data_IF_695251926776
#
_entry.id   IF_695251926776
#
_cell.length_a   1.000
_cell.length_b   1.000
_cell.length_c   1.000
_cell.angle_alpha   90.00
_cell.angle_beta   90.00
_cell.angle_gamma   90.00
#
_symmetry.space_group_name_H-M   'P 1'
#
loop_
_entity.id
_entity.type
_entity.pdbx_description
1 polymer ?
#
# COMPACT_ATOMS: atom_id res chain seq x y z
N UNK A 1 12.57 -4.64 -31.16
CA UNK A 1 12.08 -5.82 -31.14
C UNK A 1 10.23 -5.35 -30.31
N UNK A 2 9.29 -5.85 -30.82
CA UNK A 2 8.03 -5.44 -30.28
C UNK A 2 7.70 -6.91 -29.18
N UNK A 3 7.41 -6.40 -27.56
CA UNK A 3 7.04 -7.35 -26.83
C UNK A 3 5.40 -8.29 -27.33
N UNK A 4 4.73 -7.90 -28.04
CA UNK A 4 3.76 -8.53 -28.62
C UNK A 4 4.41 -9.54 -29.43
N UNK A 5 5.27 -9.33 -30.55
CA UNK A 5 6.12 -10.12 -30.96
C UNK A 5 7.09 -10.99 -30.54
N UNK A 6 7.54 -10.93 -29.47
CA UNK A 6 8.01 -11.85 -28.70
C UNK A 6 6.85 -12.96 -28.23
N UNK A 7 5.96 -12.76 -27.75
CA UNK A 7 4.95 -13.56 -26.83
C UNK A 7 3.95 -14.16 -27.80
N UNK A 8 4.22 -13.89 -29.61
CA UNK A 8 3.39 -14.33 -30.55
C UNK A 8 4.15 -15.30 -30.85
N UNK A 9 5.90 -15.06 -31.35
CA UNK A 9 6.61 -15.78 -32.22
C UNK A 9 7.69 -16.23 -30.93
N UNK A 10 7.85 -16.32 -29.72
CA UNK A 10 8.92 -16.89 -29.06
C UNK A 10 10.09 -16.64 -29.14
N UNK A 11 10.29 -15.06 -29.18
CA UNK A 11 11.78 -14.80 -29.72
C UNK A 11 12.53 -14.95 -28.59
N UNK A 12 14.14 -15.74 -28.76
CA UNK A 12 14.79 -16.00 -27.62
C UNK A 12 15.40 -14.39 -27.46
N UNK A 13 15.50 -13.56 -27.52
CA UNK A 13 16.36 -12.44 -27.23
C UNK A 13 15.75 -11.32 -27.06
N UNK A 14 15.54 -10.50 -25.66
CA UNK A 14 14.77 -9.62 -25.52
C UNK A 14 15.56 -8.44 -25.55
N UNK A 15 15.27 -7.26 -25.93
CA UNK A 15 16.24 -6.04 -25.79
C UNK A 15 15.64 -5.21 -23.84
N UNK A 16 16.15 -5.15 -23.01
CA UNK A 16 15.39 -4.58 -22.13
C UNK A 16 14.66 -3.10 -22.29
N UNK A 17 15.09 -2.51 -22.87
CA UNK A 17 15.28 -1.01 -23.63
C UNK A 17 13.12 -1.20 -24.13
N UNK A 18 12.95 -2.57 -24.86
CA UNK A 18 11.70 -3.18 -25.40
C UNK A 18 10.96 -3.10 -24.51
N UNK A 19 11.09 -3.53 -23.26
CA UNK A 19 10.59 -3.73 -22.15
C UNK A 19 10.12 -2.40 -21.42
N UNK A 20 11.33 -1.72 -21.46
CA UNK A 20 11.37 -0.61 -20.45
C UNK A 20 10.19 -0.05 -21.47
N UNK A 21 9.82 0.39 -22.37
CA UNK A 21 9.26 1.20 -23.35
C UNK A 21 7.51 0.44 -23.89
N UNK A 22 7.35 -0.58 -23.23
CA UNK A 22 6.30 -1.39 -23.57
C UNK A 22 5.53 -1.62 -22.10
N UNK A 23 5.48 -0.65 -21.02
CA UNK A 23 5.12 -1.36 -19.98
C UNK A 23 3.73 -1.99 -19.53
N UNK A 24 3.28 -1.88 -20.66
CA UNK A 24 1.34 -2.12 -20.32
C UNK A 24 1.59 -3.74 -20.59
N UNK A 25 2.51 -4.24 -21.89
CA UNK A 25 2.43 -5.82 -21.99
C UNK A 25 3.72 -6.34 -21.37
N UNK A 26 4.68 -5.78 -20.65
CA UNK A 26 5.82 -6.28 -19.68
C UNK A 26 5.30 -7.28 -18.61
N UNK A 27 4.13 -7.04 -17.90
CA UNK A 27 3.51 -8.23 -16.92
C UNK A 27 2.94 -9.25 -17.58
N UNK A 28 2.72 -9.58 -19.04
CA UNK A 28 2.34 -10.68 -19.87
C UNK A 28 3.54 -11.46 -20.09
N UNK A 29 4.67 -10.78 -21.11
CA UNK A 29 5.25 -11.02 -20.93
C UNK A 29 6.49 -11.94 -20.08
N UNK A 30 6.44 -11.32 -18.58
CA UNK A 30 7.21 -12.00 -18.00
C UNK A 30 6.56 -13.08 -17.22
N UNK A 31 5.10 -12.74 -17.05
CA UNK A 31 4.69 -14.33 -16.92
C UNK A 31 4.72 -15.36 -17.93
N UNK A 32 4.58 -14.69 -19.20
CA UNK A 32 4.54 -16.25 -20.46
C UNK A 32 6.17 -16.89 -20.40
N UNK A 33 7.18 -16.31 -19.88
CA UNK A 33 8.28 -16.24 -19.88
C UNK A 33 8.72 -17.65 -18.40
N UNK A 34 8.13 -17.20 -17.47
CA UNK A 34 7.91 -17.67 -16.06
C UNK A 34 7.34 -19.15 -16.26
N UNK A 35 6.31 -19.26 -17.01
CA UNK A 35 5.11 -20.11 -17.25
C UNK A 35 6.02 -21.68 -17.90
N UNK A 36 6.29 -20.30 -19.13
CA UNK A 36 7.17 -21.62 -20.47
C UNK A 36 8.64 -21.74 -20.28
N UNK A 37 9.33 -21.43 -19.36
CA UNK A 37 10.27 -21.47 -19.30
C UNK A 37 11.30 -21.80 -18.17
N UNK A 38 12.29 -21.81 -18.41
CA UNK A 38 13.41 -21.79 -17.27
C UNK A 38 13.90 -21.15 -16.85
N UNK A 39 13.56 -19.47 -17.40
CA UNK A 39 14.62 -18.11 -17.60
C UNK A 39 14.51 -18.28 -16.14
N UNK A 40 15.72 -17.71 -15.54
CA UNK A 40 15.33 -17.20 -14.19
C UNK A 40 14.75 -15.28 -14.25
N UNK A 41 13.71 -15.57 -14.45
CA UNK A 41 12.94 -14.19 -14.54
C UNK A 41 13.64 -13.27 -13.74
N UNK A 42 14.02 -13.59 -12.32
CA UNK A 42 14.54 -12.86 -11.08
C UNK A 42 16.15 -11.66 -11.34
N UNK A 43 16.35 -12.20 -12.94
CA UNK A 43 17.83 -11.75 -12.95
C UNK A 43 17.17 -10.70 -14.44
N UNK A 44 16.09 -10.73 -15.20
CA UNK A 44 15.55 -9.76 -15.56
C UNK A 44 15.46 -8.66 -14.94
N UNK A 45 14.10 -9.20 -13.72
CA UNK A 45 13.83 -7.69 -12.66
C UNK A 45 15.03 -7.27 -12.13
N UNK A 46 15.78 -7.93 -11.63
CA UNK A 46 17.63 -7.44 -11.20
C UNK A 46 17.94 -6.28 -11.65
N UNK A 47 17.97 -7.00 -13.22
CA UNK A 47 18.86 -5.69 -14.05
C UNK A 47 18.08 -4.90 -14.49
N UNK A 48 16.53 -4.57 -14.78
CA UNK A 48 15.65 -3.55 -14.85
C UNK A 48 15.77 -2.98 -13.66
N UNK A 49 16.09 -3.57 -12.51
CA UNK A 49 15.95 -2.35 -11.28
C UNK A 49 17.13 -1.23 -11.16
N UNK A 50 18.54 -2.34 -11.70
CA UNK A 50 19.48 -1.54 -11.90
C UNK A 50 20.05 -0.35 -12.77
N UNK A 51 19.50 -0.54 -13.93
CA UNK A 51 19.81 0.40 -15.23
C UNK A 51 18.76 1.36 -15.35
N UNK A 52 17.81 1.54 -14.59
CA UNK A 52 16.33 2.58 -14.46
C UNK A 52 16.28 3.32 -13.47
N UNK A 53 16.17 4.32 -13.36
CA UNK A 53 15.96 5.37 -12.03
C UNK A 53 15.88 4.94 -10.76
N UNK A 54 16.30 5.45 -9.51
CA UNK A 54 16.30 4.86 -8.53
C UNK A 54 14.75 3.96 -8.04
N UNK A 55 13.71 4.71 -8.81
CA UNK A 55 12.22 4.48 -8.23
C UNK A 55 11.93 3.17 -8.73
N UNK A 56 12.48 2.68 -9.86
CA UNK A 56 12.67 1.39 -10.48
C UNK A 56 13.02 0.45 -9.34
N UNK A 57 13.83 0.66 -8.86
CA UNK A 57 14.84 -0.38 -8.04
C UNK A 57 13.66 -0.90 -6.47
N UNK A 58 13.16 0.05 -6.50
CA UNK A 58 11.46 -0.11 -4.71
C UNK A 58 10.64 -0.75 -5.80
N UNK A 59 10.71 -0.44 -7.26
CA UNK A 59 8.89 -0.98 -7.49
C UNK A 59 9.36 -2.38 -8.50
N UNK A 60 10.43 -2.91 -9.25
CA UNK A 60 10.47 -3.58 -9.76
C UNK A 60 11.14 -4.76 -8.90
N UNK A 61 11.36 -4.91 -8.42
CA UNK A 61 12.36 -6.15 -7.33
C UNK A 61 11.19 -6.60 -6.82
N UNK A 62 9.70 -5.73 -6.35
CA UNK A 62 8.19 -6.68 -5.83
C UNK A 62 7.38 -6.84 -6.73
N UNK A 63 7.33 -6.18 -7.82
CA UNK A 63 6.58 -6.30 -8.12
C UNK A 63 5.50 -7.97 -8.55
N UNK A 64 6.01 -9.29 -8.25
CA UNK A 64 5.73 -10.33 -8.76
C UNK A 64 5.11 -11.12 -7.44
N UNK A 65 3.79 -11.11 -7.42
CA UNK A 65 3.23 -11.76 -6.37
C UNK A 65 3.15 -13.30 -7.36
N UNK A 66 4.14 -14.23 -6.99
CA UNK A 66 4.17 -15.40 -7.14
C UNK A 66 2.86 -16.39 -7.22
N UNK A 67 2.42 -17.37 -7.45
CA UNK A 67 1.28 -18.12 -7.49
C UNK A 67 0.53 -18.21 -6.26
N UNK A 68 -0.79 -18.09 -6.46
CA UNK A 68 -1.99 -18.51 -5.49
C UNK A 68 -1.55 -19.41 -4.14
N UNK A 69 -0.98 -19.07 -3.36
CA UNK A 69 -0.71 -19.63 -1.86
C UNK A 69 -1.15 -19.49 -0.96
N UNK A 70 -2.14 -20.03 -0.08
CA UNK A 70 -2.38 -20.17 0.87
C UNK A 70 -1.86 -19.79 2.01
N UNK A 71 -2.11 -18.82 3.01
CA UNK A 71 -1.02 -18.60 4.05
C UNK A 71 -1.43 -19.04 5.31
N UNK A 72 -0.74 -20.09 5.51
CA UNK A 72 -0.57 -20.83 7.30
C UNK A 72 0.51 -19.83 7.82
N UNK A 73 -0.35 -19.07 8.53
CA UNK A 73 0.44 -17.99 9.34
C UNK A 73 1.30 -19.01 11.04
N UNK A 74 0.53 -20.15 11.24
CA UNK A 74 1.26 -20.40 12.61
C UNK A 74 0.90 -20.37 13.70
N UNK A 75 1.93 -19.48 14.47
CA UNK A 75 1.98 -19.01 15.60
C UNK A 75 2.01 -17.51 15.35
N UNK A 76 1.91 -17.08 14.06
CA UNK A 76 1.76 -15.33 13.67
C UNK A 76 0.35 -15.06 13.62
N UNK A 77 0.21 -14.24 14.05
CA UNK A 77 -1.10 -12.96 14.16
C UNK A 77 -1.73 -11.79 13.05
N UNK A 78 -2.56 -12.24 12.73
CA UNK A 78 -2.97 -10.76 11.51
C UNK A 78 -3.90 -9.91 12.44
N UNK A 79 -3.50 -8.31 11.99
CA UNK A 79 -4.92 -7.65 11.99
C UNK A 79 -5.42 -7.21 10.58
N UNK A 80 -6.08 -6.54 10.81
CA UNK A 80 -6.45 -5.56 9.74
C UNK A 80 -7.27 -4.42 9.67
N UNK A 81 -6.75 -3.27 10.02
CA UNK A 81 -7.72 -2.19 10.28
C UNK A 81 -8.17 -1.23 9.62
N UNK A 82 -9.86 -1.06 9.35
CA UNK A 82 -10.17 -0.33 8.12
C UNK A 82 -10.76 0.84 8.80
N UNK A 83 -10.29 2.33 8.28
CA UNK A 83 -10.79 3.60 8.73
C UNK A 83 -12.27 3.73 7.82
N UNK A 84 -13.39 3.64 8.36
CA UNK A 84 -14.81 3.94 7.77
C UNK A 84 -15.05 5.53 8.28
N UNK A 85 -14.75 5.87 7.35
CA UNK A 85 -15.39 7.53 7.37
C UNK A 85 -16.44 6.94 6.49
N UNK A 86 -17.06 6.75 5.12
CA UNK A 86 -17.80 6.60 4.19
C UNK A 86 -18.46 4.96 4.11
N UNK A 87 -19.46 5.20 5.08
CA UNK A 87 -20.32 3.95 5.90
C UNK A 87 -20.96 3.08 4.67
N UNK A 88 -21.26 3.75 3.53
CA UNK A 88 -21.57 3.31 2.70
C UNK A 88 -20.85 2.14 1.63
N UNK A 89 -19.92 2.26 2.20
CA UNK A 89 -18.30 1.59 1.69
C UNK A 89 -17.69 0.20 1.97
N UNK A 90 -18.53 0.20 3.34
CA UNK A 90 -18.38 -0.76 4.54
C UNK A 90 -18.36 -2.32 3.89
N UNK A 91 -19.72 -2.70 3.27
CA UNK A 91 -20.02 -3.99 2.59
C UNK A 91 -19.06 -4.50 1.68
N UNK A 92 -18.09 -3.47 0.92
CA UNK A 92 -17.39 -3.95 -0.25
C UNK A 92 -16.69 -4.58 0.17
N UNK A 93 -15.66 -3.63 1.42
CA UNK A 93 -14.31 -4.90 2.31
C UNK A 93 -14.73 -5.63 2.80
N UNK A 94 -15.79 -5.91 3.52
CA UNK A 94 -15.99 -7.27 4.28
C UNK A 94 -16.35 -7.85 3.19
N UNK A 95 -16.99 -8.18 1.97
CA UNK A 95 -17.19 -8.86 1.02
C UNK A 95 -15.62 -9.34 0.47
N UNK A 96 -14.63 -8.70 0.41
CA UNK A 96 -13.34 -8.72 0.28
C UNK A 96 -12.37 -9.42 1.42
N UNK A 97 -12.55 -9.13 2.23
CA UNK A 97 -12.52 -9.68 3.51
C UNK A 97 -12.75 -11.61 3.59
N UNK A 98 -13.87 -11.69 3.15
CA UNK A 98 -14.55 -13.27 3.24
C UNK A 98 -13.47 -13.84 2.58
N UNK A 99 -12.92 -13.40 1.30
CA UNK A 99 -11.63 -14.31 0.31
C UNK A 99 -10.25 -14.58 1.46
N UNK A 100 -10.36 -13.96 2.66
CA UNK A 100 -9.12 -14.21 3.22
C UNK A 100 -9.30 -15.62 3.84
N UNK A 101 -8.30 -16.57 3.87
CA UNK A 101 -8.16 -17.88 4.13
C UNK A 101 -7.72 -17.96 5.62
N UNK A 102 -6.96 -17.03 6.23
CA UNK A 102 -5.63 -16.69 7.73
C UNK A 102 -6.80 -16.38 8.52
N UNK A 103 -6.98 -16.57 9.96
CA UNK A 103 -7.48 -15.67 10.94
C UNK A 103 -6.98 -14.48 10.99
N UNK A 104 -7.79 -13.45 11.41
CA UNK A 104 -7.61 -12.21 11.68
C UNK A 104 -8.19 -11.47 12.52
N UNK A 105 -7.70 -10.34 12.98
CA UNK A 105 -8.78 -9.60 14.05
C UNK A 105 -8.92 -7.89 13.40
N UNK A 106 -9.85 -7.81 13.39
CA UNK A 106 -10.63 -6.37 12.52
C UNK A 106 -10.85 -5.55 13.82
N UNK A 107 -9.81 -4.72 13.13
CA UNK A 107 -10.37 -3.54 14.34
C UNK A 107 -10.88 -2.34 13.14
N UNK A 108 -11.77 -1.59 13.24
CA UNK A 108 -12.25 -0.63 13.00
C UNK A 108 -12.81 1.21 13.23
N UNK A 109 -11.97 2.04 12.83
CA UNK A 109 -12.02 3.12 13.28
C UNK A 109 -13.02 4.24 12.43
N UNK A 110 -13.95 5.38 13.28
CA UNK A 110 -14.44 5.49 12.38
C UNK A 110 -14.42 7.58 13.28
N UNK A 111 -15.14 8.49 12.77
CA UNK A 111 -15.20 9.65 13.51
C UNK A 111 -16.59 10.44 14.31
N UNK A 112 -17.60 9.22 14.25
CA UNK A 112 -18.47 9.46 15.14
C UNK A 112 -19.27 8.26 15.77
N UNK A 113 -19.88 8.87 17.07
CA UNK A 113 -20.78 7.66 17.54
C UNK A 113 -22.12 7.07 16.54
N UNK A 114 -22.51 7.43 15.82
CA UNK A 114 -23.79 7.87 14.90
C UNK A 114 -22.94 6.74 13.87
N UNK A 115 -22.18 7.05 12.81
CA UNK A 115 -21.27 6.12 12.30
C UNK A 115 -21.30 4.82 13.15
N UNK A 116 -20.51 4.97 14.19
CA UNK A 116 -20.26 3.28 15.02
C UNK A 116 -21.28 3.10 15.10
N UNK A 117 -22.83 3.26 15.72
CA UNK A 117 -23.36 2.35 15.54
C UNK A 117 -24.03 1.93 14.26
N UNK A 118 -23.99 2.63 12.95
CA UNK A 118 -24.61 1.92 11.80
C UNK A 118 -23.39 0.75 11.59
N UNK A 119 -22.34 0.79 11.49
CA UNK A 119 -21.01 0.15 11.44
C UNK A 119 -21.16 -1.25 12.26
N UNK A 120 -22.06 -1.30 13.19
CA UNK A 120 -21.91 -2.48 14.25
C UNK A 120 -23.48 -2.87 13.80
N UNK A 121 -24.39 -2.61 13.46
CA UNK A 121 -25.33 -2.95 12.56
C UNK A 121 -25.06 -3.90 11.70
N UNK A 122 -24.00 -2.96 10.28
CA UNK A 122 -24.23 -4.14 9.21
C UNK A 122 -22.74 -4.66 9.68
N UNK A 123 -21.89 -4.96 10.52
CA UNK A 123 -20.80 -5.96 11.16
C UNK A 123 -21.99 -7.31 11.52
N UNK A 124 -23.17 -7.05 12.51
CA UNK A 124 -24.40 -7.68 12.61
C UNK A 124 -24.77 -8.54 11.56
N UNK A 125 -25.39 -7.71 10.46
CA UNK A 125 -25.62 -7.92 9.57
C UNK A 125 -25.19 -9.42 8.47
N UNK A 126 -23.92 -9.02 8.72
CA UNK A 126 -22.77 -9.85 8.06
C UNK A 126 -22.23 -10.68 8.23
N UNK A 127 -22.45 -11.03 10.14
CA UNK A 127 -21.70 -12.61 11.11
C UNK A 127 -20.40 -11.56 10.64
N UNK A 128 -19.71 -10.49 11.07
CA UNK A 128 -18.55 -10.56 11.26
C UNK A 128 -17.46 -9.66 12.49
N UNK A 129 -16.90 -10.11 13.40
CA UNK A 129 -16.84 -9.63 14.27
C UNK A 129 -15.53 -8.67 14.14
N UNK A 130 -15.78 -7.43 15.04
CA UNK A 130 -14.97 -6.83 14.92
C UNK A 130 -14.43 -5.59 16.18
N UNK A 131 -13.84 -4.92 16.75
CA UNK A 131 -13.94 -4.13 17.55
C UNK A 131 -13.77 -2.44 16.64
N UNK A 132 -15.24 -1.75 17.13
CA UNK A 132 -15.00 -0.22 16.60
C UNK A 132 -14.65 0.48 17.67
N UNK A 133 -13.65 1.92 17.16
CA UNK A 133 -13.34 2.81 18.01
C UNK A 133 -13.66 4.52 17.08
N UNK A 134 -14.12 4.98 18.22
CA UNK A 134 -14.20 6.52 17.54
C UNK A 134 -12.84 7.41 18.11
N UNK A 135 -12.18 7.48 16.88
CA UNK A 135 -11.17 8.31 16.74
C UNK A 135 -11.02 9.89 16.62
N UNK A 136 -12.00 10.37 16.02
CA UNK A 136 -12.25 11.60 15.48
C UNK A 136 -12.08 11.77 14.11
N UNK A 137 -12.12 12.91 13.74
CA UNK A 137 -11.98 13.50 12.19
C UNK A 137 -10.80 13.85 12.05
N UNK A 138 -9.93 13.71 12.77
CA UNK A 138 -8.66 14.39 12.44
C UNK A 138 -7.44 13.19 11.99
N UNK A 139 -6.63 13.96 11.24
CA UNK A 139 -5.58 13.04 10.39
C UNK A 139 -5.74 11.66 9.37
N UNK A 140 -7.28 12.15 8.70
CA UNK A 140 -7.38 11.35 8.07
C UNK A 140 -7.55 9.94 8.57
N UNK A 141 -6.98 8.61 7.81
CA UNK A 141 -6.74 7.44 8.02
C UNK A 141 -5.74 7.27 8.78
N UNK A 142 -4.57 7.62 8.52
CA UNK A 142 -3.27 7.61 9.39
C UNK A 142 -3.32 7.79 10.52
N UNK A 143 -3.70 9.15 11.12
CA UNK A 143 -3.67 9.29 12.63
C UNK A 143 -4.44 7.96 13.92
N UNK A 144 -5.77 8.01 12.97
CA UNK A 144 -6.73 6.87 13.51
C UNK A 144 -5.87 5.54 13.61
N UNK A 145 -5.45 4.79 12.28
CA UNK A 145 -4.14 3.90 12.60
C UNK A 145 -3.46 3.78 13.66
N UNK A 146 -2.17 5.34 13.85
CA UNK A 146 -1.66 5.04 14.66
C UNK A 146 -2.26 5.27 16.39
N UNK A 147 -3.09 5.78 16.48
CA UNK A 147 -3.90 5.44 17.80
C UNK A 147 -3.98 4.25 18.18
N UNK A 148 -4.42 3.09 17.25
CA UNK A 148 -4.34 1.58 17.87
C UNK A 148 -3.13 1.29 17.86
N UNK A 149 -2.29 1.75 18.14
CA UNK A 149 -0.83 1.30 18.20
C UNK A 149 -0.35 0.09 19.62
N UNK A 150 -1.50 0.51 20.83
CA UNK A 150 -1.07 -0.54 21.68
C UNK A 150 -2.34 -1.97 21.61
N UNK A 151 -3.28 -1.84 20.33
CA UNK A 151 -3.80 -2.92 20.16
C UNK A 151 -3.04 -3.83 18.67
N UNK A 152 -2.29 -3.07 17.86
CA UNK A 152 -1.65 -3.84 16.76
C UNK A 152 -0.23 -4.09 17.00
N UNK A 153 0.33 -3.33 17.90
CA UNK A 153 1.42 -3.90 18.67
C UNK A 153 1.64 -5.36 18.72
N UNK A 154 0.39 -5.94 19.06
CA UNK A 154 0.34 -7.46 19.51
C UNK A 154 0.38 -8.40 18.05
N UNK A 155 0.81 -7.76 16.97
CA UNK A 155 0.36 -8.59 15.98
C UNK A 155 1.61 -8.56 14.99
N UNK A 156 1.74 -9.71 14.10
CA UNK A 156 3.12 -9.73 13.11
C UNK A 156 2.62 -8.99 12.34
N UNK A 157 1.60 -9.49 11.48
CA UNK A 157 0.94 -8.83 10.35
C UNK A 157 -0.62 -7.66 10.42
N UNK A 158 0.59 -6.36 9.59
CA UNK A 158 -1.30 -4.99 10.07
C UNK A 158 -1.25 -5.21 8.13
N UNK A 159 -2.91 -5.28 8.13
CA UNK A 159 -3.37 -4.43 6.52
C UNK A 159 -3.91 -3.28 7.18
N UNK A 160 -3.97 -1.90 6.54
CA UNK A 160 -4.22 -1.02 6.68
C UNK A 160 -5.23 -0.64 5.61
N UNK A 161 -6.51 -0.25 5.74
CA UNK A 161 -7.27 0.23 4.53
C UNK A 161 -8.08 1.03 5.07
N UNK A 162 -9.11 1.41 4.31
CA UNK A 162 -9.61 3.08 4.49
C UNK A 162 -10.80 3.25 3.50
N UNK A 163 -11.82 3.27 3.78
CA UNK A 163 -13.39 3.98 2.48
C UNK A 163 -12.94 5.39 2.60
N UNK A 164 -12.43 4.96 0.83
CA UNK A 164 -12.31 6.38 0.15
C UNK A 164 -12.80 6.61 -0.92
N UNK A 165 -13.75 7.72 -0.88
CA UNK A 165 -14.33 8.74 -1.74
C UNK A 165 -13.68 9.95 -2.35
N UNK A 166 -12.82 9.55 -3.59
CA UNK A 166 -11.92 11.44 -4.18
C UNK A 166 -12.98 12.05 -4.69
N UNK A 167 -13.20 13.37 -3.54
CA UNK A 167 -14.05 14.08 -3.76
C UNK A 167 -13.39 15.28 -5.09
N UNK A 168 -12.19 14.81 -5.12
CA UNK A 168 -11.07 16.09 -6.29
C UNK A 168 -10.91 15.47 -7.52
N UNK A 169 -11.37 14.22 -7.67
CA UNK A 169 -11.12 13.48 -8.70
C UNK A 169 -12.91 13.36 -9.27
N UNK A 170 -13.20 13.28 -10.99
CA UNK A 170 -14.07 12.63 -11.43
C UNK A 170 -15.21 11.35 -10.88
N UNK A 171 -16.02 11.12 -10.48
CA UNK A 171 -16.54 10.05 -9.58
C UNK A 171 -16.11 9.20 -10.22
N UNK A 172 -16.04 8.68 -11.41
CA UNK A 172 -15.47 7.34 -12.08
C UNK A 172 -14.25 6.65 -11.44
N UNK A 173 -13.36 7.86 -11.31
CA UNK A 173 -11.64 8.04 -11.21
C UNK A 173 -11.42 7.82 -9.80
N UNK A 174 -12.03 7.94 -8.75
CA UNK A 174 -12.12 7.53 -7.33
C UNK A 174 -12.50 6.30 -6.91
N UNK A 175 -13.56 5.73 -7.92
CA UNK A 175 -14.13 4.49 -7.94
C UNK A 175 -13.15 3.55 -8.79
N UNK A 176 -12.37 4.24 -9.63
CA UNK A 176 -11.48 2.91 -10.22
C UNK A 176 -10.52 2.71 -9.13
N UNK A 177 -9.88 3.57 -8.99
CA UNK A 177 -8.46 3.71 -8.01
C UNK A 177 -9.02 2.99 -6.56
N UNK A 178 -10.07 3.18 -6.00
CA UNK A 178 -10.18 2.51 -4.65
C UNK A 178 -10.54 0.62 -5.05
N UNK A 179 -11.02 0.63 -6.20
CA UNK A 179 -11.60 -1.10 -6.97
C UNK A 179 -9.80 -1.64 -7.46
N UNK A 180 -8.88 -0.60 -7.94
CA UNK A 180 -7.75 -1.25 -7.91
C UNK A 180 -6.90 -1.53 -6.81
N UNK A 181 -7.02 -0.65 -6.11
CA UNK A 181 -6.00 -0.17 -4.37
C UNK A 181 -7.14 -2.04 -3.72
N UNK A 182 -7.97 -2.19 -3.49
CA UNK A 182 -8.69 -3.56 -3.31
C UNK A 182 -8.37 -4.69 -4.36
N UNK A 183 -8.15 -4.94 -5.30
CA UNK A 183 -7.54 -5.55 -6.15
C UNK A 183 -6.60 -5.90 -6.35
N UNK A 184 -5.35 -5.01 -5.77
CA UNK A 184 -4.08 -5.52 -5.76
C UNK A 184 -3.59 -5.63 -4.10
N UNK A 185 -4.45 -5.01 -2.96
CA UNK A 185 -3.60 -5.23 -1.85
C UNK A 185 -4.44 -6.10 -0.48
N UNK A 186 -6.01 -6.26 -1.41
CA UNK A 186 -7.25 -6.73 -0.58
C UNK A 186 -7.24 -8.09 -0.55
N UNK A 187 -7.91 -8.35 -2.12
CA UNK A 187 -8.25 -9.94 -2.59
C UNK A 187 -6.94 -10.68 -2.60
N UNK A 188 -5.75 -10.52 -2.60
CA UNK A 188 -4.46 -11.04 -2.74
C UNK A 188 -3.76 -11.53 -1.12
N UNK A 189 -4.25 -10.80 -0.09
CA UNK A 189 -4.00 -10.63 0.89
C UNK A 189 -3.54 -12.25 1.60
N UNK A 190 -4.01 -12.87 0.99
CA UNK A 190 -3.01 -14.56 1.54
C UNK A 190 -1.91 -14.72 0.90
N UNK A 191 -1.65 -14.15 -0.11
CA UNK A 191 -0.29 -13.89 -1.20
C UNK A 191 0.63 -12.89 -0.79
N UNK A 192 -0.05 -12.15 0.20
CA UNK A 192 0.92 -11.05 0.53
C UNK A 192 1.45 -11.42 1.38
N UNK A 193 0.95 -11.98 2.73
CA UNK A 193 1.33 -12.67 3.87
C UNK A 193 1.83 -13.74 4.07
N UNK A 194 2.05 -14.63 2.92
CA UNK A 194 2.79 -15.87 2.97
C UNK A 194 4.19 -14.92 1.92
N UNK A 195 4.13 -13.96 1.43
CA UNK A 195 5.53 -13.15 1.24
C UNK A 195 6.14 -12.66 1.93
N UNK A 196 5.42 -11.86 2.72
CA UNK A 196 6.14 -11.34 4.20
C UNK A 196 6.35 -12.11 5.06
N UNK A 197 5.72 -13.30 5.51
CA UNK A 197 6.31 -14.90 6.09
C UNK A 197 7.93 -15.26 5.79
N UNK A 198 7.63 -15.51 4.22
CA UNK A 198 8.64 -15.86 3.95
C UNK A 198 9.99 -15.56 3.60
N UNK A 199 9.87 -14.07 3.79
CA UNK A 199 11.21 -13.52 3.21
C UNK A 199 10.99 -12.14 4.37
N UNK A 200 12.31 -12.28 5.28
CA UNK A 200 12.35 -11.37 6.46
C UNK A 200 12.42 -9.88 5.85
N UNK A 201 13.20 -9.55 4.76
CA UNK A 201 13.71 -8.68 4.19
C UNK A 201 12.38 -7.58 4.02
N UNK A 202 11.54 -7.84 3.86
CA UNK A 202 10.07 -7.08 2.92
C UNK A 202 9.73 -7.30 4.49
N UNK A 203 9.46 -6.11 4.70
CA UNK A 203 8.64 -5.24 6.22
C UNK A 203 7.18 -4.78 5.26
N UNK A 204 7.16 -4.26 4.00
CA UNK A 204 6.10 -3.36 3.87
C UNK A 204 5.47 -4.09 2.28
N UNK A 205 4.38 -4.38 1.69
CA UNK A 205 3.65 -4.44 0.89
C UNK A 205 2.88 -3.35 0.62
N UNK A 206 3.06 -2.34 -0.54
CA UNK A 206 1.89 -0.85 -1.15
C UNK A 206 1.75 -1.81 -2.73
N UNK A 207 0.88 -1.01 -2.94
CA UNK A 207 -0.23 -1.02 -4.64
C UNK A 207 1.01 -0.20 -5.54
N UNK A 208 0.57 -1.02 -6.55
CA UNK A 208 1.25 -0.37 -7.70
C UNK A 208 0.90 1.05 -7.95
N UNK A 209 1.31 1.68 -8.84
CA UNK A 209 0.63 3.36 -9.51
C UNK A 209 -0.91 2.65 -10.04
N UNK A 210 -1.45 3.18 -9.38
CA UNK A 210 -3.32 2.79 -9.67
C UNK A 210 -3.57 3.49 -11.26
N UNK A 211 -4.11 2.81 -11.96
CA UNK A 211 -4.16 3.84 -13.62
C UNK A 211 -4.70 5.39 -13.72
N UNK A 212 -5.40 5.58 -12.72
CA UNK A 212 -5.55 6.84 -12.82
C UNK A 212 -4.15 8.06 -12.88
N UNK A 213 -3.41 7.62 -11.53
CA UNK A 213 -2.14 8.46 -11.85
C UNK A 213 -1.04 8.55 -12.90
N UNK A 214 -1.27 7.20 -13.55
CA UNK A 214 -0.25 7.18 -14.58
C UNK A 214 -0.78 7.52 -16.00
N UNK A 215 -2.56 8.20 -16.21
CA UNK A 215 -2.11 8.67 -17.19
C UNK A 215 -2.87 10.34 -17.00
N UNK A 216 -2.85 10.65 -15.52
CA UNK A 216 -2.86 12.00 -15.45
C UNK A 216 -1.66 12.46 -14.94
N UNK A 217 -0.66 12.24 -14.89
CA UNK A 217 -0.03 12.73 -14.38
C UNK A 217 0.47 13.38 -13.28
N UNK A 218 -0.36 13.03 -12.03
CA UNK A 218 -1.09 13.83 -11.27
C UNK A 218 0.53 14.06 -9.82
N UNK A 219 1.27 13.45 -9.78
CA UNK A 219 2.45 13.55 -9.21
C UNK A 219 3.43 14.15 -9.83
N UNK A 220 3.52 15.19 -9.07
CA UNK A 220 4.00 16.77 -9.76
C UNK A 220 5.31 16.85 -8.64
N UNK A 221 6.49 16.62 -9.41
CA UNK A 221 7.77 16.62 -9.12
C UNK A 221 7.80 18.32 -7.72
N UNK A 222 7.15 19.70 -8.19
CA UNK A 222 7.42 20.50 -7.67
C UNK A 222 6.10 20.25 -6.27
N UNK A 223 5.40 19.89 -5.45
CA UNK A 223 4.50 19.10 -4.48
C UNK A 223 5.55 17.87 -3.78
N UNK A 224 6.57 17.32 -4.99
CA UNK A 224 6.97 16.68 -3.81
C UNK A 224 8.43 16.91 -3.46
N UNK A 225 8.77 18.18 -3.92
CA UNK A 225 9.83 18.67 -3.29
C UNK A 225 9.42 20.00 -2.42
N UNK A 226 8.00 20.09 -2.23
CA UNK A 226 7.34 21.10 -0.72
C UNK A 226 7.24 20.09 0.37
N UNK A 227 7.42 18.63 0.39
CA UNK A 227 6.99 17.31 0.76
C UNK A 227 8.32 16.83 1.78
N UNK A 228 8.92 17.25 1.27
CA UNK A 228 10.80 16.53 1.09
C UNK A 228 11.41 16.92 2.79
N UNK A 229 11.24 18.32 3.41
CA UNK A 229 11.78 18.98 4.44
C UNK A 229 11.04 18.19 5.37
N UNK A 230 9.90 17.88 5.37
CA UNK A 230 9.22 17.22 6.52
C UNK A 230 9.47 16.04 6.81
N UNK A 231 9.86 15.37 5.55
CA UNK A 231 10.19 13.82 5.23
C UNK A 231 11.40 13.63 6.02
N UNK A 232 12.23 14.58 5.70
CA UNK A 232 13.53 14.57 6.83
C UNK A 232 13.62 14.69 8.35
N UNK A 233 12.26 15.43 8.66
CA UNK A 233 12.10 15.65 10.10
C UNK A 233 11.98 14.46 10.24
N UNK A 234 10.57 14.28 9.98
CA UNK A 234 10.30 12.60 10.60
C UNK A 234 10.96 11.63 10.59
N UNK A 235 12.29 11.53 9.75
CA UNK A 235 13.13 10.51 9.83
C UNK A 235 14.19 10.48 10.59
N UNK A 236 14.52 12.13 11.09
CA UNK A 236 15.23 11.97 11.95
C UNK A 236 14.63 11.98 13.76
N UNK A 237 13.01 12.50 13.71
CA UNK A 237 12.05 12.04 14.96
C UNK A 237 12.23 10.39 14.87
N UNK A 238 12.08 9.58 14.03
CA UNK A 238 12.17 8.22 13.75
C UNK A 238 12.88 7.43 14.16
N UNK A 239 14.74 8.43 14.72
CA UNK A 239 16.23 7.71 14.92
C UNK A 239 16.41 7.29 14.06
N UNK A 240 15.60 6.99 12.21
CA UNK A 240 16.28 6.12 11.70
C UNK A 240 17.74 6.43 11.43
N UNK A 241 18.37 4.97 11.34
CA UNK A 241 19.77 5.35 11.16
C UNK A 241 20.84 5.83 9.65
N UNK A 242 19.70 4.95 8.36
CA UNK A 242 20.38 5.09 7.34
C UNK A 242 20.34 6.82 6.96
N UNK A 243 21.14 7.23 6.48
CA UNK A 243 21.59 8.80 5.88
C UNK A 243 20.83 8.94 4.89
N UNK A 244 19.33 9.67 4.74
CA UNK A 244 18.88 9.98 3.48
C UNK A 244 18.50 11.44 3.00
N UNK A 245 18.26 12.35 2.68
CA UNK A 245 18.10 13.27 1.91
C UNK A 245 16.89 13.33 1.22
N UNK A 246 16.18 13.72 1.82
CA UNK A 246 15.11 13.66 0.85
C UNK A 246 14.60 14.45 0.09
N UNK A 247 15.59 15.55 -0.16
CA UNK A 247 15.49 16.45 -0.70
C UNK A 247 15.82 16.39 -2.28
N UNK A 248 17.04 15.40 -2.11
CA UNK A 248 17.88 15.03 -3.12
C UNK A 248 16.90 13.95 -4.52
N UNK A 249 15.58 13.99 -3.67
CA UNK A 249 14.74 13.39 -4.42
C UNK A 249 14.03 13.79 -5.54
N UNK A 250 14.08 13.69 -6.80
CA UNK A 250 12.96 14.09 -7.91
C UNK A 250 11.43 13.93 -8.03
N UNK A 251 11.36 12.71 -7.16
CA UNK A 251 10.02 11.34 -7.00
C UNK A 251 9.82 10.96 -5.90
N UNK A 252 8.79 10.35 -5.37
CA UNK A 252 8.41 9.60 -4.40
C UNK A 252 7.96 8.18 -4.65
N UNK A 253 8.39 7.03 -4.28
CA UNK A 253 7.68 5.86 -4.11
C UNK A 253 6.59 6.13 -3.20
N UNK A 254 5.24 6.11 -3.37
CA UNK A 254 4.33 6.40 -2.23
C UNK A 254 3.53 5.22 -2.31
N UNK A 255 2.59 5.73 -0.97
CA UNK A 255 1.51 4.03 -0.85
C UNK A 255 0.19 4.46 -1.85
N UNK A 256 0.31 5.40 -2.81
CA UNK A 256 -0.92 5.80 -3.32
C UNK A 256 -2.22 5.73 -2.45
N UNK A 257 -2.25 6.12 -1.45
CA UNK A 257 -3.62 6.04 -0.16
C UNK A 257 -3.94 5.76 0.93
N UNK A 258 -2.15 5.21 1.40
CA UNK A 258 -2.14 4.75 2.70
C UNK A 258 -2.83 3.05 2.86
N UNK A 259 -2.96 2.20 1.48
CA UNK A 259 -3.23 1.19 1.70
C UNK A 259 -2.32 0.47 1.89
N UNK A 260 -2.26 -0.82 2.56
CA UNK A 260 -0.35 -1.13 3.16
C UNK A 260 -0.61 -2.48 3.61
N UNK A 261 -0.14 -3.37 3.73
CA UNK A 261 0.26 -4.57 4.81
C UNK A 261 1.79 -4.51 5.09
N UNK A 262 1.88 -4.65 6.27
CA UNK A 262 3.20 -4.77 6.81
C UNK A 262 3.50 -5.40 7.65
N UNK A 263 4.29 -5.86 8.36
CA UNK A 263 4.97 -6.55 9.69
C UNK A 263 5.20 -5.21 10.87
N UNK A 264 4.48 -5.04 11.96
CA UNK A 264 4.12 -3.92 12.85
C UNK A 264 5.90 -3.47 12.99
N UNK A 265 6.79 -4.28 13.04
CA UNK A 265 8.03 -4.04 14.02
C UNK A 265 8.84 -3.19 12.68
N UNK A 266 8.24 -3.42 11.45
CA UNK A 266 8.99 -2.42 9.87
C UNK A 266 8.08 -1.05 10.47
N UNK A 267 7.51 -1.14 10.72
CA UNK A 267 6.57 0.50 11.15
C UNK A 267 6.52 1.33 12.43
N UNK A 268 7.17 0.20 13.20
CA UNK A 268 7.46 0.76 14.49
C UNK A 268 7.98 2.31 15.00
N UNK A 269 8.88 2.15 14.20
CA UNK A 269 9.26 4.15 14.43
C UNK A 269 8.45 4.71 14.43
N UNK A 270 7.30 4.32 13.28
CA UNK A 270 6.68 5.19 12.86
C UNK A 270 5.17 5.58 13.86
N UNK A 271 5.24 4.25 14.55
CA UNK A 271 4.26 4.40 15.59
C UNK A 271 4.54 4.77 17.18
N UNK A 272 5.71 4.87 17.59
CA UNK A 272 6.60 5.51 18.73
C UNK A 272 6.61 6.71 18.52
N UNK A 273 6.58 7.46 17.10
CA UNK A 273 6.53 9.15 17.48
C UNK A 273 5.26 9.47 18.30
N UNK A 274 4.55 8.56 18.25
CA UNK A 274 3.03 8.90 19.55
C UNK A 274 2.48 9.95 18.82
N UNK A 275 2.35 10.39 17.48
CA UNK A 275 1.37 11.41 16.88
C UNK A 275 0.22 11.50 17.85
N UNK A 276 -0.38 12.87 17.82
CA UNK A 276 -1.75 12.93 18.35
C UNK A 276 -2.74 13.91 17.43
N UNK A 277 -3.94 14.36 18.01
CA UNK A 277 -4.56 15.84 17.31
C UNK A 277 -4.06 16.88 16.92
N UNK A 278 -2.73 17.09 17.84
CA UNK A 278 -2.08 18.57 18.03
C UNK A 278 -1.09 18.42 16.71
N UNK A 279 -0.50 17.33 16.60
CA UNK A 279 0.87 17.36 15.80
C UNK A 279 0.08 17.31 14.21
N UNK A 280 -1.19 17.48 14.11
CA UNK A 280 -1.33 17.04 12.62
C UNK A 280 -2.35 18.66 12.40
N UNK A 281 -2.36 19.27 10.88
CA UNK A 281 -2.78 20.61 10.99
C UNK A 281 -4.18 20.60 10.41
N UNK A 282 -5.08 21.49 10.93
CA UNK A 282 -6.40 21.57 10.30
C UNK A 282 -6.91 21.22 8.71
N UNK A 283 -7.78 20.75 8.10
CA UNK A 283 -8.10 20.38 6.91
C UNK A 283 -8.56 22.60 6.27
N UNK A 284 -8.17 22.53 5.28
CA UNK A 284 -8.16 21.41 4.06
C UNK A 284 -6.47 21.58 4.64
N UNK A 285 -5.76 20.36 4.17
CA UNK A 285 -4.20 19.78 4.36
C UNK A 285 -3.61 20.84 3.57
N UNK A 286 -2.37 21.29 4.25
CA UNK A 286 -1.19 21.70 3.08
C UNK A 286 -0.37 20.73 2.74
N UNK A 287 -0.02 21.45 2.09
CA UNK A 287 0.59 19.84 0.80
C UNK A 287 1.87 19.46 1.39
N UNK A 288 2.20 20.70 2.66
CA UNK A 288 3.71 19.98 3.14
C UNK A 288 3.30 19.35 4.57
N UNK A 289 1.96 18.94 4.29
CA UNK A 289 1.59 18.34 5.74
C UNK A 289 2.28 16.92 6.11
N UNK A 290 1.84 16.72 7.73
CA UNK A 290 2.73 15.62 8.11
C UNK A 290 1.94 13.81 7.69
N UNK A 291 0.83 14.49 7.35
CA UNK A 291 0.33 13.27 6.86
C UNK A 291 1.05 12.92 5.28
N UNK A 292 0.78 13.82 4.35
CA UNK A 292 1.19 13.86 2.89
C UNK A 292 2.63 12.84 2.98
N UNK A 293 3.73 14.01 3.98
CA UNK A 293 5.10 12.92 4.22
C UNK A 293 4.71 11.74 4.74
N UNK A 294 4.14 11.00 5.55
CA UNK A 294 3.71 10.24 6.24
C UNK A 294 3.35 8.59 5.20
N UNK A 295 2.48 9.34 3.78
CA UNK A 295 2.36 8.74 3.00
C UNK A 295 3.29 8.25 1.87
N UNK A 296 4.56 8.97 1.94
CA UNK A 296 5.45 8.55 1.37
C UNK A 296 6.80 8.28 1.88
N UNK A 297 6.96 8.48 2.86
CA UNK A 297 7.81 7.72 4.19
C UNK A 297 7.43 5.78 4.38
N UNK A 298 6.34 5.51 4.61
CA UNK A 298 6.18 4.68 4.30
C UNK A 298 6.97 3.35 3.90
N UNK A 299 7.26 3.56 2.54
CA UNK A 299 8.19 2.77 2.15
C UNK A 299 10.09 2.79 1.76
N UNK A 300 10.42 3.84 2.84
CA UNK A 300 11.76 4.56 3.06
C UNK A 300 11.90 4.01 4.56
N UNK A 301 11.09 3.48 5.30
CA UNK A 301 11.25 3.01 6.95
C UNK A 301 11.47 1.14 6.75
#
# INVERSE_FOLDING_TARGET
>A
YNPTAILNHRVPFIKVKAIDNNQHITPYLLNDIQKNSTYPIDLIVSHMSEINYPDFSYLLGHKYVKKRERVDLKNQKAAVHLHVFYVDLLEEFLTAFKQFHFSYDLFITTDSDDKKAEIEEILSANSQEAQVFVTGNIGRDVLPMLKLKNYLSTYDFVGHFHTKKSKEADFWAGQSWREELIDMLVKPADNILAQLQQNPKIGLVIADMPTFFRYNKIVDAWNEHLIAPEMNTLWQKMGMTKKIDFNAFHTFVMSYGTFVWFKYDALKPLFDLNLTDDDVPEEPLPQNSILHAIERLLIYI
#
